data_IF_255078047934
#
_entry.id   IF_255078047934
#
_cell.length_a   1.000
_cell.length_b   1.000
_cell.length_c   1.000
_cell.angle_alpha   90.00
_cell.angle_beta   90.00
_cell.angle_gamma   90.00
#
_symmetry.space_group_name_H-M   'P 1'
#
loop_
_entity.id
_entity.type
_entity.pdbx_description
1 polymer ?
#
# COMPACT_ATOMS: atom_id res chain seq x y z
N UNK A 1 13.91 -3.74 -9.96
CA UNK A 1 15.06 -3.27 -9.80
C UNK A 1 15.26 -2.26 -11.56
N UNK A 2 15.61 -1.00 -11.06
CA UNK A 2 15.74 0.26 -11.66
C UNK A 2 17.03 0.06 -11.80
N UNK A 3 17.77 -0.13 -13.34
CA UNK A 3 19.00 0.14 -13.64
C UNK A 3 18.82 1.10 -14.09
N UNK A 4 19.40 2.37 -14.23
CA UNK A 4 19.62 3.43 -14.82
C UNK A 4 21.09 3.96 -15.62
N UNK A 5 21.45 3.26 -16.72
CA UNK A 5 22.81 3.91 -17.07
C UNK A 5 22.50 5.19 -18.43
N UNK A 6 23.32 6.17 -17.80
CA UNK A 6 23.62 7.36 -18.42
C UNK A 6 24.36 6.66 -20.05
N UNK A 7 23.02 6.95 -21.09
CA UNK A 7 23.72 7.02 -21.99
C UNK A 7 24.19 8.53 -22.23
N UNK A 8 25.33 8.88 -22.68
CA UNK A 8 25.86 10.33 -23.44
C UNK A 8 26.54 10.17 -24.69
N UNK A 9 25.81 10.48 -25.57
CA UNK A 9 25.69 10.90 -26.59
C UNK A 9 26.39 11.61 -27.92
N UNK A 10 27.97 12.19 -27.96
CA UNK A 10 28.36 13.36 -28.26
C UNK A 10 27.61 13.37 -29.67
N UNK A 11 26.73 14.21 -30.40
CA UNK A 11 26.35 14.53 -32.04
C UNK A 11 26.26 16.26 -31.90
N UNK A 12 26.93 16.88 -32.56
CA UNK A 12 26.37 18.46 -32.49
C UNK A 12 24.47 18.52 -32.94
N UNK A 13 23.80 17.53 -33.50
CA UNK A 13 22.54 17.55 -33.35
C UNK A 13 21.60 16.25 -33.63
N UNK A 14 20.77 15.77 -32.57
CA UNK A 14 20.70 14.59 -32.36
C UNK A 14 19.38 14.22 -33.32
N UNK A 15 19.24 13.35 -34.41
CA UNK A 15 18.12 12.73 -35.51
C UNK A 15 16.66 12.32 -34.68
N UNK A 16 17.63 11.60 -33.00
CA UNK A 16 16.70 10.96 -32.54
C UNK A 16 15.82 11.41 -30.73
N UNK A 17 16.24 12.62 -30.98
CA UNK A 17 15.47 13.06 -30.09
C UNK A 17 13.86 12.87 -29.56
N UNK A 18 14.08 11.86 -28.57
CA UNK A 18 12.60 11.59 -27.57
C UNK A 18 13.14 12.84 -26.85
N UNK A 19 11.98 13.82 -27.27
CA UNK A 19 11.33 14.63 -26.15
C UNK A 19 10.51 13.56 -25.03
N UNK A 20 10.76 13.83 -23.80
CA UNK A 20 10.33 13.50 -22.70
C UNK A 20 9.05 13.57 -22.66
N UNK A 21 7.98 13.49 -23.65
CA UNK A 21 6.57 14.24 -23.41
C UNK A 21 6.38 13.58 -22.13
N UNK A 22 5.95 14.39 -20.88
CA UNK A 22 5.52 14.23 -20.06
C UNK A 22 4.01 13.42 -20.52
N UNK A 23 4.00 12.06 -20.19
CA UNK A 23 3.27 11.42 -20.17
C UNK A 23 1.79 11.28 -18.90
N UNK A 24 2.06 12.11 -18.05
CA UNK A 24 1.22 12.48 -16.84
C UNK A 24 0.27 13.78 -17.33
N UNK A 25 -0.39 13.49 -18.52
CA UNK A 25 -1.93 13.77 -18.40
C UNK A 25 -3.25 12.25 -18.19
N UNK A 26 -2.38 10.96 -17.32
CA UNK A 26 -2.94 9.99 -17.06
C UNK A 26 -3.45 10.33 -15.83
N UNK A 27 -5.37 9.79 -16.08
CA UNK A 27 -5.60 9.48 -15.03
C UNK A 27 -5.02 7.91 -14.28
N UNK A 28 -4.90 8.59 -12.80
CA UNK A 28 -4.49 7.58 -11.92
C UNK A 28 -5.33 7.07 -10.61
N UNK A 29 -5.81 5.54 -10.22
CA UNK A 29 -6.16 5.66 -9.07
C UNK A 29 -4.88 4.73 -8.55
N UNK A 30 -5.13 4.59 -7.05
CA UNK A 30 -4.72 3.86 -6.14
C UNK A 30 -5.41 3.19 -5.71
N UNK A 31 -4.22 1.72 -5.23
CA UNK A 31 -4.88 0.52 -4.96
C UNK A 31 -4.29 0.10 -3.43
N UNK A 32 -5.47 -0.53 -2.37
CA UNK A 32 -4.74 -1.04 -1.18
C UNK A 32 -5.09 -2.43 -1.80
N UNK A 33 -3.75 -3.28 -0.89
CA UNK A 33 -3.91 -5.14 -1.03
C UNK A 33 -3.34 -5.14 0.35
N UNK A 34 -3.82 -6.05 0.96
CA UNK A 34 -3.29 -7.01 2.26
C UNK A 34 -3.10 -8.40 1.54
N UNK A 35 -1.70 -8.69 2.17
CA UNK A 35 -1.59 -10.43 2.28
C UNK A 35 -1.55 -11.30 3.33
N UNK A 36 -2.18 -11.83 3.40
CA UNK A 36 -2.31 -12.78 5.17
C UNK A 36 -2.23 -14.66 4.01
N UNK A 37 -1.43 -14.81 4.72
CA UNK A 37 -1.03 -16.55 4.33
C UNK A 37 -0.70 -16.67 2.74
N UNK A 38 -1.28 -17.20 1.74
CA UNK A 38 -1.79 -17.23 0.40
C UNK A 38 -2.61 -16.49 0.27
N UNK A 39 -3.50 -16.00 0.35
CA UNK A 39 -4.60 -15.21 0.35
C UNK A 39 -4.40 -14.20 -0.35
N UNK A 40 -4.96 -13.40 -1.02
CA UNK A 40 -4.87 -11.75 -0.90
C UNK A 40 -6.24 -11.12 -0.27
N UNK A 41 -5.88 -10.15 0.60
CA UNK A 41 -7.35 -9.82 1.05
C UNK A 41 -7.15 -8.29 0.10
N UNK A 42 -8.90 -7.88 -0.05
CA UNK A 42 -8.38 -6.61 -1.28
C UNK A 42 -7.97 -6.34 -2.23
N UNK A 43 -8.14 -5.84 -3.01
CA UNK A 43 -8.33 -4.57 -3.91
C UNK A 43 -8.98 -3.58 -3.91
N UNK A 44 -8.58 -2.85 -2.57
CA UNK A 44 -9.47 -1.58 -2.74
C UNK A 44 -8.61 0.25 -3.43
N UNK A 45 -9.51 -0.13 -4.74
CA UNK A 45 -9.33 1.32 -5.70
C UNK A 45 -9.77 2.54 -4.65
N UNK A 46 -9.15 3.41 -4.84
CA UNK A 46 -9.26 4.55 -4.34
C UNK A 46 -8.65 5.90 -5.28
N UNK A 47 -9.07 7.19 -5.45
CA UNK A 47 -8.59 8.24 -6.23
C UNK A 47 -7.95 9.10 -5.09
N UNK A 48 -6.54 9.99 -5.40
CA UNK A 48 -5.88 10.63 -4.53
C UNK A 48 -5.30 10.30 -3.40
N UNK A 49 -4.71 11.12 -3.18
CA UNK A 49 -3.30 10.95 -2.06
C UNK A 49 -4.07 9.99 -0.82
N UNK A 50 -2.87 8.96 -0.27
CA UNK A 50 -3.48 8.46 0.74
C UNK A 50 -3.13 9.15 2.08
N UNK A 51 -4.33 9.43 2.72
CA UNK A 51 -4.10 10.60 4.29
C UNK A 51 -4.38 8.91 5.35
N UNK A 52 -3.71 9.51 6.42
CA UNK A 52 -3.90 8.99 7.44
C UNK A 52 -5.25 8.47 7.80
N UNK A 53 -6.42 9.75 8.26
CA UNK A 53 -7.63 9.21 8.18
C UNK A 53 -8.30 8.14 7.03
N UNK A 54 -7.82 8.23 5.65
CA UNK A 54 -8.28 7.22 4.80
C UNK A 54 -7.73 6.22 5.08
N UNK A 55 -6.89 5.86 5.21
CA UNK A 55 -5.70 4.98 5.46
C UNK A 55 -6.74 3.66 7.35
N UNK A 56 -7.34 4.57 8.04
CA UNK A 56 -8.09 3.85 9.29
C UNK A 56 -9.20 3.57 8.32
N UNK A 57 -9.95 4.33 7.57
CA UNK A 57 -11.02 4.18 7.17
C UNK A 57 -10.83 2.38 6.50
N UNK A 58 -10.22 2.87 5.63
CA UNK A 58 -9.64 1.34 4.85
C UNK A 58 -9.39 0.43 5.93
N UNK A 59 -8.82 0.30 6.61
CA UNK A 59 -8.77 -0.65 7.72
C UNK A 59 -9.84 -0.70 8.39
N UNK A 60 -10.51 -0.28 8.81
CA UNK A 60 -11.82 -0.14 9.47
C UNK A 60 -12.82 -1.31 8.88
N UNK A 61 -12.84 -0.88 7.43
CA UNK A 61 -13.39 -1.59 6.54
C UNK A 61 -13.33 -2.75 6.13
N UNK A 62 -11.95 -3.20 5.58
CA UNK A 62 -11.46 -4.39 4.81
C UNK A 62 -10.77 -5.27 6.25
N UNK A 63 -10.33 -4.84 7.41
CA UNK A 63 -9.60 -5.60 8.47
C UNK A 63 -10.95 -6.20 9.42
N UNK A 64 -12.17 -5.74 9.38
CA UNK A 64 -12.94 -5.84 10.39
C UNK A 64 -13.49 -6.60 9.13
N UNK A 65 -14.21 -6.62 8.62
CA UNK A 65 -14.97 -7.46 7.50
C UNK A 65 -13.65 -9.12 7.73
N UNK A 66 -12.69 -9.12 7.48
CA UNK A 66 -11.29 -9.87 7.05
C UNK A 66 -11.46 -10.82 8.60
N UNK A 67 -11.46 -10.02 9.43
CA UNK A 67 -11.16 -10.63 10.58
C UNK A 67 -12.39 -11.24 11.08
N UNK A 68 -13.73 -10.60 11.10
CA UNK A 68 -14.59 -11.57 11.19
C UNK A 68 -15.27 -13.14 10.59
N UNK A 69 -14.57 -13.22 9.45
CA UNK A 69 -14.80 -14.28 8.89
C UNK A 69 -13.53 -15.04 8.68
N UNK A 70 -12.51 -15.08 9.45
CA UNK A 70 -11.55 -15.64 10.05
C UNK A 70 -11.81 -17.00 11.01
N UNK A 71 -11.09 -18.06 10.53
CA UNK A 71 -11.15 -18.97 11.96
C UNK A 71 -10.31 -18.46 12.70
N UNK A 72 -11.43 -19.22 14.43
CA UNK A 72 -10.94 -18.67 15.65
C UNK A 72 -9.02 -19.10 15.78
N UNK A 73 -8.18 -19.81 15.40
CA UNK A 73 -7.35 -20.26 15.29
C UNK A 73 -6.43 -19.62 14.53
N UNK A 74 -6.57 -19.50 13.11
CA UNK A 74 -5.90 -18.15 12.39
C UNK A 74 -5.79 -16.68 12.84
N UNK A 75 -7.11 -16.24 13.55
CA UNK A 75 -6.86 -15.23 14.64
C UNK A 75 -6.20 -14.99 15.52
N UNK A 76 -5.93 -16.21 16.05
CA UNK A 76 -4.84 -15.73 16.89
C UNK A 76 -3.15 -16.03 16.87
N UNK A 77 -3.06 -16.04 15.53
CA UNK A 77 -1.57 -15.70 14.53
C UNK A 77 -2.07 -14.89 13.41
N UNK A 78 -2.69 -13.47 13.67
CA UNK A 78 -2.60 -12.53 12.75
C UNK A 78 -2.05 -11.86 13.20
N UNK A 79 -0.88 -10.89 12.54
CA UNK A 79 -0.26 -9.65 13.13
C UNK A 79 -0.30 -8.93 11.82
N UNK A 80 0.26 -7.75 12.07
CA UNK A 80 0.33 -6.36 10.95
C UNK A 80 1.83 -5.78 10.83
N UNK A 81 2.12 -5.68 9.34
CA UNK A 81 3.66 -4.83 8.93
C UNK A 81 3.21 -4.28 8.12
N UNK A 82 3.39 -2.84 7.79
CA UNK A 82 3.79 -2.01 7.21
C UNK A 82 4.83 -1.67 6.50
N UNK A 83 5.20 -0.49 5.42
CA UNK A 83 6.15 0.01 5.18
C UNK A 83 7.15 1.03 5.48
N UNK A 84 6.57 1.60 6.53
CA UNK A 84 6.38 2.70 7.39
C UNK A 84 6.29 4.33 6.69
N UNK A 85 5.81 4.43 5.50
CA UNK A 85 4.65 5.35 4.83
C UNK A 85 4.58 6.14 6.10
N UNK A 86 4.32 7.87 6.05
CA UNK A 86 3.49 8.88 6.74
C UNK A 86 2.24 8.31 7.17
N UNK A 87 1.63 8.11 6.32
CA UNK A 87 -0.44 7.64 6.68
C UNK A 87 -0.07 6.59 8.14
N UNK A 88 0.70 5.90 7.83
CA UNK A 88 0.52 4.61 8.62
C UNK A 88 1.43 4.76 10.19
N UNK A 89 1.64 5.73 10.36
CA UNK A 89 2.36 6.48 11.67
C UNK A 89 1.37 7.50 12.80
N UNK A 90 0.06 7.77 11.82
CA UNK A 90 -1.10 8.69 12.61
C UNK A 90 -1.50 8.21 14.09
N UNK A 91 -1.05 8.81 14.93
CA UNK A 91 -1.44 8.20 15.89
C UNK A 91 -3.21 7.49 16.32
N UNK A 92 -4.19 8.15 15.07
CA UNK A 92 -5.19 7.24 15.16
C UNK A 92 -5.44 6.06 14.77
N UNK A 93 -4.62 5.59 13.79
CA UNK A 93 -4.60 4.49 13.24
C UNK A 93 -3.49 3.23 14.26
N UNK A 94 -2.79 4.12 14.71
CA UNK A 94 -1.37 2.62 16.03
C UNK A 94 -3.09 2.97 17.01
N UNK A 95 -3.42 3.78 17.61
CA UNK A 95 -4.72 3.44 18.91
C UNK A 95 -6.18 2.26 18.12
N UNK A 96 -6.04 2.50 16.79
CA UNK A 96 -6.96 1.24 16.28
C UNK A 96 -6.47 -0.29 15.79
N UNK A 97 -5.34 -0.22 15.76
CA UNK A 97 -4.50 -1.70 15.66
C UNK A 97 -4.32 -1.73 16.93
N UNK A 98 -4.04 -1.17 17.84
CA UNK A 98 -3.56 -1.57 19.76
C UNK A 98 -4.87 -1.80 20.35
N UNK A 99 -5.76 -1.06 20.09
CA UNK A 99 -7.09 -1.14 20.79
C UNK A 99 -7.74 -2.31 20.42
N UNK A 100 -7.62 -3.17 18.99
CA UNK A 100 -8.51 -4.57 18.70
C UNK A 100 -7.38 -5.63 19.08
N UNK A 101 -8.20 -5.80 20.39
CA UNK A 101 -7.23 -7.58 21.41
C UNK A 101 -7.10 -8.64 20.91
N UNK A 102 -7.91 -8.58 19.38
CA UNK A 102 -8.01 -9.66 18.41
C UNK A 102 -7.18 -9.64 17.52
N UNK A 103 -5.88 -8.50 17.61
CA UNK A 103 -4.24 -8.75 16.95
C UNK A 103 -3.40 -8.62 17.47
N UNK A 104 -2.67 -9.54 17.15
CA UNK A 104 -1.22 -9.64 17.68
C UNK A 104 -0.54 -9.21 17.05
N UNK A 105 0.62 -8.41 16.99
CA UNK A 105 1.97 -7.44 16.39
C UNK A 105 3.45 -8.12 15.14
N UNK A 106 2.96 -8.51 14.14
CA UNK A 106 4.02 -9.39 12.77
C UNK A 106 3.39 -10.77 11.91
N UNK A 107 2.48 -10.57 10.50
CA UNK A 107 1.95 -11.42 10.08
C UNK A 107 1.01 -11.11 8.85
N UNK A 108 0.85 -9.84 8.57
CA UNK A 108 -0.15 -9.41 7.83
C UNK A 108 1.11 -8.26 7.22
N UNK A 109 1.19 -8.70 5.92
CA UNK A 109 1.53 -7.46 4.57
C UNK A 109 0.83 -6.22 3.78
N UNK A 110 1.03 -5.05 4.65
CA UNK A 110 -0.36 -4.39 3.78
C UNK A 110 0.59 -3.29 2.99
N UNK A 111 0.50 -3.27 1.79
CA UNK A 111 1.26 -1.87 1.05
C UNK A 111 0.70 -1.08 0.26
#
# INVERSE_FOLDING_TARGET
MFNRQYVLTWSLENPRYAVEVRHQLRWSFNVWCGIFNDRLIGPVFYEGTLTGQRYLELLQYVITDFVENLPLHQLRNVWFQYDGAPPHKVSNVKQYLMGDSRIKSSGMVVS
#
